data_IF_479622194485
#
_entry.id   IF_479622194485
#
_cell.length_a   1.000
_cell.length_b   1.000
_cell.length_c   1.000
_cell.angle_alpha   90.00
_cell.angle_beta   90.00
_cell.angle_gamma   90.00
#
_symmetry.space_group_name_H-M   'P 1'
#
loop_
_entity.id
_entity.type
_entity.pdbx_description
1 polymer ?
#
# COMPACT_ATOMS: atom_id res chain seq x y z
N UNK A 1 3.90 26.82 -6.41
CA UNK A 1 3.95 25.94 -7.63
C UNK A 1 3.14 24.86 -7.35
N UNK A 2 2.13 24.35 -8.04
CA UNK A 2 0.88 23.25 -7.96
C UNK A 2 1.99 21.82 -8.33
N UNK A 3 2.27 21.28 -7.31
CA UNK A 3 2.85 19.59 -7.29
C UNK A 3 1.73 19.18 -8.21
N UNK A 4 2.51 19.04 -9.97
CA UNK A 4 1.46 18.00 -10.70
C UNK A 4 1.14 16.58 -10.23
N UNK A 5 0.41 16.17 -10.34
CA UNK A 5 -0.22 14.72 -9.71
C UNK A 5 0.64 13.49 -9.46
N UNK A 6 0.78 13.80 -11.04
CA UNK A 6 2.18 12.79 -11.61
C UNK A 6 3.44 12.75 -10.60
N UNK A 7 3.85 14.22 -10.13
CA UNK A 7 5.44 14.18 -9.32
C UNK A 7 4.75 13.67 -8.17
N UNK A 8 3.66 13.47 -7.34
CA UNK A 8 3.06 12.70 -6.09
C UNK A 8 3.67 11.32 -5.86
N UNK A 9 4.18 11.36 -4.87
CA UNK A 9 4.83 9.40 -4.47
C UNK A 9 3.50 8.64 -4.23
N UNK A 10 2.65 9.65 -3.75
CA UNK A 10 0.97 9.35 -3.32
C UNK A 10 0.51 8.24 -4.23
N UNK A 11 0.88 9.11 -6.09
CA UNK A 11 -0.12 8.83 -6.96
C UNK A 11 0.29 7.50 -7.21
N UNK A 12 1.56 7.28 -6.99
CA UNK A 12 2.39 5.84 -7.99
C UNK A 12 2.09 5.17 -6.65
N UNK A 13 2.44 5.40 -5.57
CA UNK A 13 2.47 4.34 -4.63
C UNK A 13 0.20 3.78 -4.78
N UNK A 14 -0.21 4.77 -5.04
CA UNK A 14 -1.33 3.92 -5.03
C UNK A 14 -1.69 3.05 -6.05
N UNK A 15 -0.84 3.81 -7.60
CA UNK A 15 -1.14 3.34 -8.86
C UNK A 15 -0.86 1.71 -8.61
N UNK A 16 0.45 1.66 -7.82
CA UNK A 16 1.21 0.21 -7.57
C UNK A 16 0.72 -0.42 -6.54
N UNK A 17 -0.18 -0.27 -5.79
CA UNK A 17 -0.95 -0.69 -4.63
C UNK A 17 -2.21 -1.63 -5.28
N UNK A 18 -2.65 -0.86 -6.65
CA UNK A 18 -3.99 -1.32 -7.35
C UNK A 18 -3.77 -2.26 -8.20
N UNK A 19 -2.08 -2.36 -8.89
CA UNK A 19 -1.72 -3.17 -9.76
C UNK A 19 -1.35 -4.51 -8.74
N UNK A 20 -1.45 -4.94 -7.58
CA UNK A 20 -0.90 -5.80 -6.92
C UNK A 20 -2.26 -5.99 -6.04
N UNK A 21 -3.13 -5.65 -6.04
CA UNK A 21 -4.46 -5.67 -6.18
C UNK A 21 -5.18 -6.64 -7.46
N UNK A 22 -5.55 -6.07 -8.73
CA UNK A 22 -5.81 -6.94 -9.91
C UNK A 22 -5.05 -7.83 -10.10
N UNK A 23 -3.51 -8.05 -9.69
CA UNK A 23 -2.61 -9.11 -9.95
C UNK A 23 -3.51 -10.50 -9.43
N UNK A 24 -3.89 -9.83 -7.46
CA UNK A 24 -4.34 -11.10 -6.76
C UNK A 24 -5.57 -11.68 -7.21
N UNK A 25 -6.65 -10.52 -7.72
CA UNK A 25 -7.92 -10.66 -8.28
C UNK A 25 -7.80 -11.15 -9.51
N UNK A 26 -6.91 -11.32 -10.05
CA UNK A 26 -6.68 -12.14 -11.46
C UNK A 26 -6.43 -13.61 -10.84
N UNK A 27 -6.33 -13.98 -9.87
CA UNK A 27 -5.42 -15.92 -9.16
C UNK A 27 -3.92 -15.36 -9.57
N UNK A 28 -3.44 -14.79 -10.18
CA UNK A 28 -2.16 -14.92 -10.42
C UNK A 28 -1.30 -14.16 -9.41
N UNK A 29 -1.68 -14.58 -7.96
CA UNK A 29 -0.93 -14.61 -6.49
C UNK A 29 -0.81 -15.47 -5.74
N UNK A 30 -0.20 -16.55 -6.41
CA UNK A 30 -0.60 -17.93 -5.55
C UNK A 30 0.74 -17.88 -4.40
N UNK A 31 1.71 -16.87 -4.57
CA UNK A 31 2.37 -16.69 -3.43
C UNK A 31 2.01 -15.69 -2.17
N UNK A 32 0.79 -14.99 -2.51
CA UNK A 32 0.06 -13.96 -1.45
C UNK A 32 0.72 -12.77 -1.27
N UNK A 33 0.95 -12.15 -2.25
CA UNK A 33 2.15 -11.42 -2.37
C UNK A 33 1.39 -10.09 -1.95
N UNK A 34 -0.12 -9.73 -2.29
CA UNK A 34 -1.17 -8.79 -1.49
C UNK A 34 -0.46 -8.91 -0.15
N UNK A 35 -1.04 -9.65 0.55
CA UNK A 35 -0.47 -10.26 2.05
C UNK A 35 1.09 -9.52 2.67
N UNK A 36 1.97 -10.50 1.72
CA UNK A 36 3.40 -9.85 2.24
C UNK A 36 3.28 -7.92 1.93
N UNK A 37 3.19 -7.70 0.53
CA UNK A 37 3.34 -6.48 1.08
C UNK A 37 2.22 -5.27 1.79
N UNK A 38 1.34 -6.14 2.07
CA UNK A 38 0.20 -5.01 3.20
C UNK A 38 1.30 -4.95 4.41
N UNK A 39 2.13 -6.00 4.89
CA UNK A 39 2.66 -5.66 6.14
C UNK A 39 4.02 -6.74 6.20
N UNK A 40 5.26 -6.24 5.06
CA UNK A 40 6.22 -7.11 5.08
C UNK A 40 7.65 -7.07 6.34
N UNK A 41 6.93 -6.10 7.46
CA UNK A 41 7.96 -6.11 8.32
C UNK A 41 7.54 -7.33 9.73
N UNK A 42 5.93 -7.64 9.55
CA UNK A 42 5.47 -8.61 10.69
C UNK A 42 5.37 -9.83 10.12
N UNK A 43 6.32 -10.86 9.80
CA UNK A 43 6.10 -12.29 9.45
C UNK A 43 5.26 -12.90 10.12
N UNK A 44 4.47 -12.60 11.47
CA UNK A 44 3.68 -13.49 12.53
C UNK A 44 2.69 -12.98 11.41
N UNK A 45 2.13 -11.28 11.53
CA UNK A 45 0.92 -11.02 10.84
C UNK A 45 0.97 -11.69 9.75
N UNK A 46 1.83 -11.75 8.68
CA UNK A 46 1.81 -11.95 7.52
C UNK A 46 1.20 -13.55 7.36
N UNK A 47 1.57 -14.42 8.25
CA UNK A 47 1.52 -15.70 8.34
C UNK A 47 -0.41 -16.01 8.59
N UNK A 48 -0.63 -15.33 9.80
CA UNK A 48 -2.02 -14.94 10.67
C UNK A 48 -3.12 -14.90 9.20
N UNK A 49 -2.16 -13.38 8.76
CA UNK A 49 -3.51 -12.90 7.41
C UNK A 49 -3.76 -13.98 6.39
N UNK A 50 -2.73 -14.62 5.99
CA UNK A 50 -2.53 -16.24 5.03
C UNK A 50 -3.54 -16.95 5.69
N UNK A 51 -3.42 -17.28 6.70
CA UNK A 51 -4.36 -18.30 7.27
C UNK A 51 -5.77 -18.12 6.86
N UNK A 52 -6.02 -17.10 7.00
CA UNK A 52 -7.49 -16.16 7.61
C UNK A 52 -8.15 -16.11 6.06
N UNK A 53 -7.12 -15.82 5.21
CA UNK A 53 -7.12 -15.46 3.39
C UNK A 53 -7.38 -16.89 2.53
N UNK A 54 -7.07 -17.91 3.39
CA UNK A 54 -7.13 -19.20 2.59
C UNK A 54 -8.82 -19.84 3.26
N UNK A 55 -9.15 -19.43 4.06
CA UNK A 55 -10.28 -20.60 4.82
C UNK A 55 -11.29 -19.83 4.11
N UNK A 56 -12.27 -20.86 3.54
CA UNK A 56 -12.98 -20.67 2.49
C UNK A 56 -14.11 -19.87 3.48
N UNK A 57 -14.49 -20.12 4.53
CA UNK A 57 -15.42 -19.28 5.56
C UNK A 57 -15.54 -18.31 5.65
N UNK A 58 -13.91 -17.75 5.77
CA UNK A 58 -13.50 -16.45 6.74
C UNK A 58 -12.97 -15.45 5.10
N UNK A 59 -13.01 -15.95 3.90
CA UNK A 59 -12.40 -15.38 2.99
C UNK A 59 -12.90 -14.60 2.41
N UNK A 60 -14.31 -14.73 2.04
CA UNK A 60 -15.44 -13.64 1.75
C UNK A 60 -15.39 -11.90 2.20
N UNK A 61 -15.17 -12.54 3.54
CA UNK A 61 -15.48 -11.25 4.73
C UNK A 61 -13.68 -10.47 4.62
N UNK A 62 -12.77 -11.58 4.55
CA UNK A 62 -11.46 -10.90 5.06
C UNK A 62 -10.81 -10.51 3.64
N UNK A 63 -11.02 -10.80 2.69
CA UNK A 63 -10.67 -10.66 1.44
C UNK A 63 -10.80 -8.73 0.90
N UNK A 64 -11.92 -8.24 1.11
CA UNK A 64 -12.12 -7.05 0.87
C UNK A 64 -11.52 -6.12 2.04
N UNK A 65 -11.34 -6.38 3.14
CA UNK A 65 -10.51 -5.77 4.27
C UNK A 65 -8.79 -5.76 4.10
N UNK A 66 -8.36 -6.54 2.98
CA UNK A 66 -7.53 -7.11 3.13
C UNK A 66 -6.67 -6.29 2.02
N UNK A 67 -7.66 -5.78 1.05
CA UNK A 67 -7.65 -5.08 0.24
C UNK A 67 -7.24 -3.74 0.32
N UNK A 68 -8.19 -3.19 1.15
CA UNK A 68 -8.96 -1.74 1.34
C UNK A 68 -7.58 -1.56 2.85
N UNK A 69 -7.15 -2.63 3.43
CA UNK A 69 -5.86 -2.15 4.20
C UNK A 69 -4.39 -1.83 3.50
N UNK A 70 -4.36 -2.97 2.46
CA UNK A 70 -3.52 -2.70 1.52
C UNK A 70 -2.83 -1.28 1.07
N UNK A 71 -4.19 -1.12 0.29
CA UNK A 71 -4.61 0.12 -0.30
C UNK A 71 -4.12 1.31 0.84
N UNK A 72 -4.70 1.14 2.02
CA UNK A 72 -4.70 2.33 2.95
C UNK A 72 -3.37 2.49 3.19
N UNK A 73 -2.38 1.60 3.30
CA UNK A 73 -1.08 1.32 3.81
C UNK A 73 0.02 1.80 2.53
N UNK A 74 -0.19 1.89 1.48
CA UNK A 74 0.30 2.87 0.47
C UNK A 74 0.08 4.14 -0.20
N UNK A 75 -0.81 3.97 0.30
CA UNK A 75 -1.46 5.58 0.28
C UNK A 75 -0.82 6.47 1.14
N UNK A 76 -0.86 5.89 2.92
CA UNK A 76 -0.37 6.44 3.74
C UNK A 76 0.53 6.90 3.42
N UNK A 77 1.18 5.50 2.98
CA UNK A 77 3.37 6.07 2.83
C UNK A 77 3.43 7.10 2.24
N UNK A 78 3.05 7.00 0.41
CA UNK A 78 3.38 8.29 -0.18
C UNK A 78 2.72 9.28 0.08
N UNK A 79 2.04 9.50 0.59
CA UNK A 79 1.56 11.15 1.58
C UNK A 79 2.48 11.31 3.03
N UNK A 80 2.85 10.81 3.64
CA UNK A 80 3.80 10.98 4.41
C UNK A 80 5.26 11.02 3.39
N UNK A 81 5.58 10.35 2.34
CA UNK A 81 7.26 10.69 1.88
C UNK A 81 6.85 12.47 1.08
N UNK A 82 5.35 12.21 1.18
CA UNK A 82 5.13 13.74 -0.07
C UNK A 82 5.21 14.45 0.71
N UNK A 83 4.26 14.37 2.27
CA UNK A 83 4.90 15.51 3.07
C UNK A 83 6.45 16.18 3.53
N UNK A 84 7.31 14.56 3.86
CA UNK A 84 8.59 15.02 4.33
C UNK A 84 9.40 16.07 2.97
N UNK A 85 8.92 15.02 1.85
CA UNK A 85 9.64 15.90 0.64
C UNK A 85 9.74 17.29 1.03
N UNK A 86 8.35 18.09 0.98
CA UNK A 86 7.77 19.57 0.65
C UNK A 86 8.44 19.96 2.40
N UNK A 87 8.77 19.34 2.92
CA UNK A 87 8.86 19.66 4.29
C UNK A 87 10.32 20.29 4.05
N UNK A 88 11.18 19.46 3.61
CA UNK A 88 12.59 19.18 3.28
C UNK A 88 12.65 20.73 2.12
N UNK A 89 12.11 21.01 1.39
CA UNK A 89 11.84 21.91 0.35
C UNK A 89 11.45 23.33 0.75
N UNK A 90 10.71 23.38 1.86
CA UNK A 90 10.55 24.60 2.52
C UNK A 90 11.78 25.25 3.43
N UNK A 91 12.84 24.17 3.85
CA UNK A 91 13.14 24.57 4.99
C UNK A 91 14.69 24.82 4.38
N UNK A 92 14.95 24.89 2.76
CA UNK A 92 16.10 24.93 1.87
C UNK A 92 15.42 26.57 1.69
N UNK A 93 14.44 26.67 1.63
CA UNK A 93 14.28 28.01 0.57
C UNK A 93 13.79 29.12 2.09
N UNK A 94 14.22 28.67 2.83
CA UNK A 94 13.94 29.76 4.00
C UNK A 94 15.03 30.25 5.10
N UNK A 95 15.92 29.38 4.40
CA UNK A 95 17.33 29.43 4.83
C UNK A 95 18.55 29.96 3.90
N UNK A 96 17.69 31.06 2.96
CA UNK A 96 18.30 31.39 1.95
C UNK A 96 18.38 32.66 2.50
#
# INVERSE_FOLDING_TARGET
>A
MKLSIFKKLTFWFVLFSLLICFNNLSGNDDKNILIYLTNPFNPFLNKWLTGINTNPETTYLFRPLIYGLHLLFWTGLGLIIDKLIKKDKNKKHTGR
#
